data_IF_480635173144
#
_entry.id   IF_480635173144
#
_cell.length_a   1.000
_cell.length_b   1.000
_cell.length_c   1.000
_cell.angle_alpha   90.00
_cell.angle_beta   90.00
_cell.angle_gamma   90.00
#
_symmetry.space_group_name_H-M   'P 1'
#
loop_
_entity.id
_entity.type
_entity.pdbx_description
1 polymer ?
#
# COMPACT_ATOMS: atom_id res chain seq x y z
N UNK A 1 35.22 0.32 17.18
CA UNK A 1 34.85 -0.20 15.69
C UNK A 1 33.46 -0.78 15.46
N UNK A 2 33.48 -2.09 17.09
CA UNK A 2 32.03 -2.71 16.65
C UNK A 2 30.66 -2.33 16.84
N UNK A 3 30.79 -0.97 17.75
CA UNK A 3 29.59 -0.01 17.91
C UNK A 3 29.15 0.68 17.05
N UNK A 4 30.53 1.21 16.16
CA UNK A 4 30.05 1.64 14.48
C UNK A 4 29.38 1.20 13.83
N UNK A 5 30.00 -0.30 13.11
CA UNK A 5 29.66 -1.16 12.33
C UNK A 5 28.09 -1.34 12.82
N UNK A 6 27.43 -1.67 13.83
CA UNK A 6 26.47 -1.88 14.25
C UNK A 6 25.38 -0.65 14.10
N UNK A 7 25.63 0.57 14.03
CA UNK A 7 24.86 1.60 13.90
C UNK A 7 25.18 1.65 12.96
N UNK A 8 25.57 1.68 11.52
CA UNK A 8 25.91 1.60 10.11
C UNK A 8 24.51 -0.13 9.93
N UNK A 9 25.11 -0.65 10.29
CA UNK A 9 24.12 -1.88 10.20
C UNK A 9 22.51 -1.77 10.35
N UNK A 10 22.25 -0.74 11.14
CA UNK A 10 21.09 -0.57 11.83
C UNK A 10 20.58 0.82 10.72
N UNK A 11 21.45 1.94 10.18
CA UNK A 11 20.99 2.49 9.52
C UNK A 11 20.72 2.24 8.30
N UNK A 12 21.66 0.74 7.81
CA UNK A 12 21.31 0.56 6.25
C UNK A 12 19.94 -0.29 6.04
N UNK A 13 19.27 -1.13 7.33
CA UNK A 13 18.40 -1.79 7.66
C UNK A 13 16.73 -1.02 7.79
N UNK A 14 16.77 0.16 8.56
CA UNK A 14 15.89 1.15 8.54
C UNK A 14 15.65 1.83 6.65
N UNK A 15 16.99 1.98 6.17
CA UNK A 15 16.94 2.55 5.03
C UNK A 15 16.06 1.68 3.92
N UNK A 16 16.62 0.63 3.71
CA UNK A 16 15.74 -0.84 2.96
C UNK A 16 14.63 -0.47 3.31
N UNK A 17 13.94 -0.80 4.58
CA UNK A 17 12.65 -0.57 4.75
C UNK A 17 11.55 0.77 4.42
N UNK A 18 12.36 1.90 4.70
CA UNK A 18 11.85 3.22 4.31
C UNK A 18 11.63 3.01 2.86
N UNK A 19 12.56 2.35 1.80
CA UNK A 19 13.08 2.34 1.25
C UNK A 19 11.48 1.22 0.09
N UNK A 20 11.60 0.14 0.80
CA UNK A 20 10.40 -1.05 0.45
C UNK A 20 9.36 -0.15 1.01
N UNK A 21 8.83 0.05 2.11
CA UNK A 21 7.56 1.17 1.83
C UNK A 21 7.26 1.78 0.89
N UNK A 22 8.22 2.68 0.62
CA UNK A 22 8.08 3.81 -0.62
C UNK A 22 7.32 3.69 -1.83
N UNK A 23 8.38 2.46 -2.55
CA UNK A 23 8.36 1.41 -3.52
C UNK A 23 6.60 0.81 -3.27
N UNK A 24 5.89 0.38 -2.39
CA UNK A 24 5.21 -0.22 -2.17
C UNK A 24 3.77 0.77 -2.25
N UNK A 25 4.29 2.17 -2.21
CA UNK A 25 3.03 3.08 -2.10
C UNK A 25 2.99 3.66 -3.46
N UNK A 26 3.73 4.09 -4.04
CA UNK A 26 4.39 4.59 -5.77
C UNK A 26 3.86 3.34 -6.45
N UNK A 27 3.78 1.89 -6.09
CA UNK A 27 3.25 1.27 -6.89
C UNK A 27 1.39 1.16 -7.11
N UNK A 28 1.06 2.09 -5.77
CA UNK A 28 0.01 2.67 -5.58
C UNK A 28 -1.00 3.47 -6.44
N UNK A 29 0.20 4.44 -6.85
CA UNK A 29 -0.20 5.26 -7.31
C UNK A 29 -1.20 6.71 -7.05
N UNK A 30 -1.90 7.58 -7.58
CA UNK A 30 -2.53 8.92 -7.03
C UNK A 30 -3.69 8.41 -6.45
N UNK A 31 -3.79 8.85 -5.07
CA UNK A 31 -4.69 8.27 -3.90
C UNK A 31 -4.34 6.82 -3.06
N UNK A 32 -3.65 6.27 -3.77
CA UNK A 32 -2.65 5.71 -2.69
C UNK A 32 -4.02 4.07 -2.76
N UNK A 33 -3.04 3.22 -1.47
CA UNK A 33 -4.31 2.04 -1.25
C UNK A 33 -5.92 2.03 -1.45
N UNK A 34 -5.75 3.06 -0.64
CA UNK A 34 -7.19 3.61 -0.27
C UNK A 34 -8.12 3.92 -1.30
N UNK A 35 -7.80 4.96 -2.22
CA UNK A 35 -8.28 5.06 -3.78
C UNK A 35 -8.77 3.57 -4.31
N UNK A 36 -7.58 3.04 -4.44
CA UNK A 36 -8.03 1.43 -5.45
C UNK A 36 -8.66 0.74 -4.41
N UNK A 37 -8.62 0.65 -3.14
CA UNK A 37 -9.57 -0.43 -2.68
C UNK A 37 -11.34 0.31 -2.84
N UNK A 38 -11.23 1.48 -2.83
CA UNK A 38 -12.67 2.38 -2.79
C UNK A 38 -13.09 2.11 -4.75
N UNK A 39 -12.24 2.26 -5.44
CA UNK A 39 -12.51 1.86 -6.59
C UNK A 39 -13.04 0.25 -6.90
N UNK A 40 -12.01 -0.55 -5.99
CA UNK A 40 -12.79 -1.66 -6.18
C UNK A 40 -14.05 -2.13 -5.47
N UNK A 41 -14.35 -1.42 -4.59
CA UNK A 41 -15.89 -1.52 -3.87
C UNK A 41 -16.65 -1.03 -4.72
N UNK A 42 -16.58 -0.11 -5.47
CA UNK A 42 -17.97 0.55 -6.81
C UNK A 42 -17.98 -0.23 -7.73
N UNK A 43 -16.77 -0.49 -8.38
CA UNK A 43 -17.30 -2.30 -9.40
C UNK A 43 -17.75 -3.29 -8.67
N UNK A 44 -17.37 -3.72 -7.82
CA UNK A 44 -18.11 -4.90 -6.95
C UNK A 44 -19.60 -4.53 -6.48
N UNK A 45 -20.00 -3.69 -6.66
CA UNK A 45 -21.32 -2.97 -5.90
C UNK A 45 -22.45 -2.83 -7.28
N UNK A 46 -21.60 -2.33 -8.19
CA UNK A 46 -22.57 -1.85 -9.95
C UNK A 46 -22.31 -3.44 -10.36
N UNK A 47 -21.34 -4.30 -9.87
CA UNK A 47 -21.91 -5.21 -10.68
C UNK A 47 -22.95 -6.73 -9.93
N UNK A 48 -23.14 -6.70 -8.35
CA UNK A 48 -23.94 -6.87 -7.42
C UNK A 48 -25.20 -6.31 -7.93
N UNK A 49 -25.25 -5.15 -8.21
CA UNK A 49 -26.55 -4.25 -8.54
C UNK A 49 -27.11 -5.09 -9.89
N UNK A 50 -26.27 -5.53 -10.80
CA UNK A 50 -27.05 -6.24 -12.04
C UNK A 50 -27.58 -7.68 -11.91
N UNK A 51 -27.30 -8.26 -10.57
CA UNK A 51 -28.03 -9.29 -10.46
C UNK A 51 -29.29 -9.35 -8.81
N UNK A 52 -29.00 -8.75 -8.02
CA UNK A 52 -29.62 -7.87 -7.06
C UNK A 52 -29.83 -6.30 -7.00
N UNK A 53 -30.97 -6.00 -7.32
CA UNK A 53 -31.66 -4.47 -7.30
C UNK A 53 -32.22 -3.76 -6.56
N UNK A 54 -30.88 -2.90 -5.90
CA UNK A 54 -31.92 -2.44 -5.12
C UNK A 54 -30.80 -2.54 -3.68
N UNK A 55 -29.59 -2.64 -3.81
CA UNK A 55 -29.05 -2.86 -2.52
C UNK A 55 -28.15 -1.46 -2.23
N UNK A 56 -28.55 -1.16 -0.86
CA UNK A 56 -27.93 0.05 -0.72
C UNK A 56 -27.09 -0.47 0.77
#
# INVERSE_FOLDING_TARGET
>A
MDKLNKLDHIINTETKNVSSCARAMANWGAGGRKQLLLTARERILKEAQMYLPNIE
#
